data_IF_135429308173
#
_entry.id   IF_135429308173
#
_cell.length_a   1.000
_cell.length_b   1.000
_cell.length_c   1.000
_cell.angle_alpha   90.00
_cell.angle_beta   90.00
_cell.angle_gamma   90.00
#
_symmetry.space_group_name_H-M   'P 1'
#
loop_
_entity.id
_entity.type
_entity.pdbx_description
1 polymer ?
#
# COMPACT_ATOMS: atom_id res chain seq x y z
N UNK A 1 10.27 -18.38 -38.96
CA UNK A 1 9.57 -17.62 -37.69
C UNK A 1 10.20 -17.12 -36.87
N UNK A 2 10.85 -16.07 -36.56
CA UNK A 2 11.93 -15.94 -35.60
C UNK A 2 10.69 -15.78 -34.25
N UNK A 3 10.24 -17.03 -33.40
CA UNK A 3 10.48 -16.90 -31.52
C UNK A 3 11.04 -15.88 -31.40
N UNK A 4 10.35 -14.87 -30.87
CA UNK A 4 11.74 -13.80 -29.87
C UNK A 4 11.04 -14.39 -28.89
N UNK A 5 11.70 -15.00 -28.04
CA UNK A 5 12.18 -15.43 -26.71
C UNK A 5 11.91 -14.13 -26.19
N UNK A 6 10.78 -13.82 -25.95
CA UNK A 6 10.74 -12.77 -24.65
C UNK A 6 11.56 -13.08 -22.99
N UNK A 7 12.52 -11.79 -23.11
CA UNK A 7 13.20 -11.69 -21.91
C UNK A 7 12.59 -12.37 -21.06
N UNK A 8 12.88 -13.10 -20.40
CA UNK A 8 12.61 -13.63 -19.20
C UNK A 8 13.42 -12.22 -18.22
N UNK A 9 12.81 -11.14 -17.89
CA UNK A 9 12.79 -10.46 -16.87
C UNK A 9 12.76 -10.99 -15.63
N UNK A 10 13.84 -10.77 -14.82
CA UNK A 10 14.44 -11.32 -13.43
C UNK A 10 13.68 -11.05 -12.59
N UNK A 11 12.97 -11.90 -11.72
CA UNK A 11 11.50 -11.31 -11.13
C UNK A 11 11.85 -10.30 -9.98
N UNK A 12 13.12 -10.44 -9.65
CA UNK A 12 13.97 -9.65 -8.51
C UNK A 12 14.39 -8.18 -9.23
N UNK A 13 13.59 -8.38 -10.67
CA UNK A 13 13.85 -5.83 -11.31
C UNK A 13 12.59 -5.67 -10.31
N UNK A 14 11.43 -6.33 -9.69
CA UNK A 14 10.25 -5.97 -9.38
C UNK A 14 10.35 -5.59 -8.28
N UNK A 15 11.49 -6.33 -7.14
CA UNK A 15 11.80 -5.63 -6.00
C UNK A 15 12.83 -4.65 -5.47
N UNK A 16 13.01 -3.58 -6.80
CA UNK A 16 13.62 -2.60 -6.69
C UNK A 16 12.75 -1.75 -5.35
N UNK A 17 13.75 -0.49 -4.89
CA UNK A 17 13.49 0.54 -3.98
C UNK A 17 12.19 0.99 -4.72
N UNK A 18 12.67 1.53 -5.83
CA UNK A 18 11.32 2.67 -6.13
C UNK A 18 9.76 1.61 -6.41
N UNK A 19 9.54 0.38 -6.71
CA UNK A 19 8.38 -0.56 -6.78
C UNK A 19 7.88 -0.08 -5.55
N UNK A 20 9.02 -0.36 -4.16
CA UNK A 20 8.77 -0.92 -2.86
C UNK A 20 7.86 0.41 -1.91
N UNK A 21 8.31 1.81 -2.52
CA UNK A 21 8.22 2.80 -2.58
C UNK A 21 6.96 3.59 -2.57
N UNK A 22 6.60 3.17 -3.67
CA UNK A 22 5.59 3.04 -5.08
C UNK A 22 4.26 2.28 -4.30
N UNK A 23 4.60 0.77 -4.31
CA UNK A 23 3.40 0.21 -3.88
C UNK A 23 3.02 0.47 -2.25
N UNK A 24 4.19 0.49 -1.67
CA UNK A 24 3.85 0.54 0.48
C UNK A 24 3.01 1.92 0.16
N UNK A 25 3.00 3.48 -0.82
CA UNK A 25 2.44 4.68 -0.64
C UNK A 25 1.21 4.41 -1.40
N UNK A 26 0.99 3.84 -2.42
CA UNK A 26 -0.35 3.27 -3.05
C UNK A 26 -1.63 2.49 -2.15
N UNK A 27 -0.73 1.36 -1.36
CA UNK A 27 -1.56 0.58 -0.76
C UNK A 27 -2.11 1.84 0.45
N UNK A 28 -1.27 2.15 1.14
CA UNK A 28 -1.38 3.15 1.93
C UNK A 28 -2.53 4.38 2.36
N UNK A 29 -2.33 4.93 0.59
CA UNK A 29 -3.25 6.01 0.40
C UNK A 29 -5.07 5.41 0.04
N UNK A 30 -4.93 4.02 -0.61
CA UNK A 30 -6.54 3.18 -0.58
C UNK A 30 -6.55 2.88 0.63
N UNK A 31 -5.70 2.64 1.80
CA UNK A 31 -6.30 2.03 3.23
C UNK A 31 -6.83 3.81 4.29
N UNK A 32 -6.01 4.61 3.82
CA UNK A 32 -6.54 6.19 4.27
C UNK A 32 -8.11 6.44 3.84
N UNK A 33 -7.95 6.49 1.86
CA UNK A 33 -9.17 6.47 1.75
C UNK A 33 -10.39 6.38 2.18
N UNK A 34 -10.07 4.56 2.31
CA UNK A 34 -11.09 3.50 2.69
C UNK A 34 -11.25 4.61 4.23
N UNK A 35 -10.61 4.51 5.05
CA UNK A 35 -10.72 5.24 6.56
C UNK A 35 -11.75 6.39 6.32
N UNK A 36 -11.17 7.47 5.70
CA UNK A 36 -11.53 8.46 5.31
C UNK A 36 -13.40 7.99 5.41
N UNK A 37 -13.60 7.74 4.31
CA UNK A 37 -14.94 6.97 3.87
C UNK A 37 -15.92 6.25 4.97
N UNK A 38 -14.73 5.43 5.64
CA UNK A 38 -15.51 4.98 6.66
C UNK A 38 -15.94 6.15 7.86
N UNK A 39 -15.00 6.89 8.46
CA UNK A 39 -15.20 8.18 9.31
C UNK A 39 -16.39 9.17 8.64
N UNK A 40 -16.50 9.34 7.32
CA UNK A 40 -17.48 10.49 6.89
C UNK A 40 -18.93 9.20 7.03
N UNK A 41 -18.75 8.27 6.64
CA UNK A 41 -19.72 7.41 6.91
C UNK A 41 -20.34 6.72 8.33
N UNK A 42 -19.39 6.79 9.26
CA UNK A 42 -19.84 6.46 10.58
C UNK A 42 -20.64 7.75 11.10
N UNK A 43 -20.62 8.94 10.62
CA UNK A 43 -21.25 10.17 11.19
C UNK A 43 -21.26 10.05 12.83
N UNK A 44 -21.58 10.29 13.91
CA UNK A 44 -21.58 10.61 15.22
C UNK A 44 -22.50 9.67 16.07
N UNK A 45 -22.79 8.61 15.40
CA UNK A 45 -24.01 7.91 15.73
C UNK A 45 -23.40 6.42 15.74
N UNK A 46 -22.45 5.93 14.68
CA UNK A 46 -21.70 4.86 15.08
C UNK A 46 -20.25 4.35 15.68
N UNK A 47 -20.05 4.72 16.67
CA UNK A 47 -18.78 4.70 17.24
C UNK A 47 -17.92 3.75 17.10
N UNK A 48 -19.24 2.44 16.81
CA UNK A 48 -17.58 1.07 16.60
C UNK A 48 -17.56 1.53 14.89
N UNK A 49 -17.94 1.88 13.79
CA UNK A 49 -17.96 2.54 12.31
C UNK A 49 -16.88 3.23 12.82
N UNK A 50 -17.19 4.33 13.11
CA UNK A 50 -15.92 5.12 13.29
C UNK A 50 -13.96 4.54 14.10
N UNK A 51 -14.38 3.48 14.93
CA UNK A 51 -13.39 2.45 14.90
C UNK A 51 -12.66 1.97 13.96
N UNK A 52 -13.15 1.83 13.02
CA UNK A 52 -12.85 1.22 11.37
C UNK A 52 -11.99 2.01 11.14
N UNK A 53 -12.46 3.07 10.91
CA UNK A 53 -11.66 4.05 10.32
C UNK A 53 -10.34 4.43 10.92
N UNK A 54 -9.86 4.52 12.28
CA UNK A 54 -8.62 4.20 12.58
C UNK A 54 -7.91 2.92 12.37
N UNK A 55 -8.57 1.91 12.71
CA UNK A 55 -7.70 0.53 11.98
C UNK A 55 -8.04 0.45 10.58
N UNK A 56 -8.21 1.44 9.36
CA UNK A 56 -7.83 1.29 8.15
C UNK A 56 -6.51 2.44 8.27
N UNK A 57 -6.99 3.42 8.91
CA UNK A 57 -5.20 4.56 9.14
C UNK A 57 -3.88 4.06 9.94
N UNK A 58 -4.36 3.34 10.90
CA UNK A 58 -3.15 2.36 11.54
C UNK A 58 -2.59 1.25 10.31
N UNK A 59 -3.18 0.85 9.25
CA UNK A 59 -2.90 -0.34 8.70
C UNK A 59 -2.38 0.51 7.23
N UNK A 60 -2.73 1.14 7.26
CA UNK A 60 -1.94 1.87 6.02
C UNK A 60 -0.92 2.64 6.06
N UNK A 61 -0.36 3.34 7.74
CA UNK A 61 0.89 3.32 7.77
C UNK A 61 1.82 2.47 8.26
N UNK A 62 1.36 0.89 8.52
CA UNK A 62 1.98 -0.17 8.27
C UNK A 62 2.70 -0.76 6.74
N UNK A 63 1.79 -0.36 5.96
CA UNK A 63 2.05 -0.37 4.68
C UNK A 63 3.07 0.28 4.40
N UNK A 64 2.89 1.76 4.52
CA UNK A 64 3.74 2.66 4.28
C UNK A 64 5.52 2.40 4.50
N UNK A 65 5.31 2.51 6.14
CA UNK A 65 6.62 1.82 6.69
C UNK A 65 7.36 0.58 6.32
N UNK A 66 6.48 -0.31 5.92
CA UNK A 66 6.81 -1.52 5.43
C UNK A 66 7.94 -1.33 4.03
N UNK A 67 7.39 -0.75 3.61
CA UNK A 67 7.73 0.50 1.63
C UNK A 67 8.88 0.84 2.14
N UNK A 68 8.94 1.79 3.56
CA UNK A 68 10.64 2.57 3.38
C UNK A 68 11.25 1.56 3.54
N UNK A 69 11.23 0.99 4.91
CA UNK A 69 11.62 -0.29 5.26
C UNK A 69 12.36 -0.90 4.36
N UNK A 70 12.04 -1.34 3.13
CA UNK A 70 12.30 -2.40 2.07
C UNK A 70 13.52 -1.72 0.90
N UNK A 71 12.89 -0.07 1.00
CA UNK A 71 13.78 0.50 0.50
C UNK A 71 14.83 1.28 0.65
N UNK A 72 14.95 1.11 1.81
CA UNK A 72 16.06 1.17 2.56
C UNK A 72 16.95 0.52 3.03
N UNK A 73 16.50 -1.02 2.86
CA UNK A 73 17.61 -1.84 3.05
C UNK A 73 18.03 -2.14 1.62
N UNK A 74 17.15 -1.81 0.26
CA UNK A 74 17.73 -2.26 -0.98
C UNK A 74 18.76 -0.62 -1.69
N UNK A 75 18.87 0.16 -0.55
CA UNK A 75 19.41 1.21 -1.35
C UNK A 75 21.24 0.90 -0.98
#
# INVERSE_FOLDING_TARGET
MLQRESPLVPADDYFDARTALFVGGFVALVFWFAGALTYVAAGDILPTVRAFAFVFVGTGFVFLFAGVVVAAVRR
#
